data_IF_855159692604
#
_entry.id   IF_855159692604
#
_cell.length_a   1.000
_cell.length_b   1.000
_cell.length_c   1.000
_cell.angle_alpha   90.00
_cell.angle_beta   90.00
_cell.angle_gamma   90.00
#
_symmetry.space_group_name_H-M   'P 1'
#
loop_
_entity.id
_entity.type
_entity.pdbx_description
1 polymer ?
#
# COMPACT_ATOMS: atom_id res chain seq x y z
N UNK A 1 -47.96 -5.96 -57.05
CA UNK A 1 -48.00 -7.29 -56.26
C UNK A 1 -47.86 -7.22 -54.85
N UNK A 2 -47.89 -6.34 -53.66
CA UNK A 2 -47.36 -6.40 -52.82
C UNK A 2 -45.89 -6.00 -52.43
N UNK A 3 -45.82 -5.08 -52.16
CA UNK A 3 -45.69 -4.04 -50.84
C UNK A 3 -44.99 -4.98 -49.29
N UNK A 4 -43.78 -4.84 -48.76
CA UNK A 4 -42.63 -5.40 -47.88
C UNK A 4 -41.81 -5.69 -48.55
N UNK A 5 -40.48 -5.30 -47.77
CA UNK A 5 -40.08 -4.73 -46.30
C UNK A 5 -39.10 -3.45 -46.44
N UNK A 6 -39.60 -2.05 -45.44
CA UNK A 6 -39.51 -2.04 -44.13
C UNK A 6 -38.06 -2.63 -43.62
N UNK A 7 -37.59 -1.62 -42.75
CA UNK A 7 -36.44 -1.90 -41.90
C UNK A 7 -35.13 -0.70 -42.00
N UNK A 8 -35.54 0.47 -41.83
CA UNK A 8 -34.76 1.53 -40.73
C UNK A 8 -33.74 1.26 -40.54
N UNK A 9 -33.21 1.90 -40.46
CA UNK A 9 -31.90 2.50 -40.04
C UNK A 9 -32.15 2.75 -38.69
N UNK A 10 -30.87 1.39 -37.76
CA UNK A 10 -31.17 1.78 -36.51
C UNK A 10 -29.94 1.63 -36.23
N UNK A 11 -29.29 2.40 -36.16
CA UNK A 11 -27.84 3.24 -35.39
C UNK A 11 -27.82 2.13 -34.51
N UNK A 12 -27.05 1.15 -34.79
CA UNK A 12 -26.37 0.49 -33.22
C UNK A 12 -25.54 1.37 -32.50
N UNK A 13 -26.04 2.25 -31.69
CA UNK A 13 -25.28 2.95 -30.65
C UNK A 13 -23.96 2.51 -30.37
N UNK A 14 -22.77 2.41 -31.10
CA UNK A 14 -21.63 2.47 -30.62
C UNK A 14 -21.68 3.26 -29.12
N UNK A 15 -22.24 2.90 -27.70
CA UNK A 15 -21.86 3.11 -26.79
C UNK A 15 -20.95 2.12 -26.31
N UNK A 16 -19.50 2.60 -26.35
CA UNK A 16 -18.58 1.97 -25.57
C UNK A 16 -19.14 2.09 -24.30
N UNK A 17 -19.53 0.58 -23.93
CA UNK A 17 -19.61 0.75 -21.96
C UNK A 17 -18.23 1.17 -21.65
N UNK A 18 -18.26 2.80 -21.30
CA UNK A 18 -17.86 3.86 -20.10
C UNK A 18 -18.17 2.64 -19.50
N UNK A 19 -17.50 1.91 -18.92
CA UNK A 19 -17.45 1.25 -17.37
C UNK A 19 -17.14 2.14 -16.52
N UNK A 20 -17.73 3.23 -16.19
CA UNK A 20 -17.30 3.95 -15.28
C UNK A 20 -15.91 3.10 -14.01
N UNK A 21 -14.88 3.67 -14.49
CA UNK A 21 -13.49 3.49 -13.63
C UNK A 21 -14.39 4.33 -12.41
N UNK A 22 -14.56 2.75 -11.76
CA UNK A 22 -14.65 3.74 -9.98
C UNK A 22 -13.31 4.32 -9.35
N UNK A 23 -13.39 5.46 -9.82
CA UNK A 23 -12.11 6.52 -9.30
C UNK A 23 -11.07 4.91 -8.83
N UNK A 24 -9.95 5.04 -9.54
CA UNK A 24 -9.01 3.75 -8.78
C UNK A 24 -8.49 4.20 -7.78
N UNK A 25 -8.59 5.81 -7.56
CA UNK A 25 -7.65 6.25 -6.24
C UNK A 25 -8.54 6.29 -4.80
N UNK A 26 -7.60 5.18 -4.48
CA UNK A 26 -7.63 4.31 -3.21
C UNK A 26 -7.43 5.40 -2.23
N UNK A 27 -6.81 6.36 -1.84
CA UNK A 27 -6.76 7.74 -1.81
C UNK A 27 -6.05 8.71 -2.53
N UNK A 28 -6.81 10.07 -1.99
CA UNK A 28 -5.89 11.36 -2.52
C UNK A 28 -5.21 12.01 -2.28
N UNK A 29 -4.63 12.03 -0.75
CA UNK A 29 -3.63 12.45 -0.05
C UNK A 29 -2.90 11.86 0.55
N UNK A 30 -1.94 12.17 1.54
CA UNK A 30 -0.85 11.70 1.71
C UNK A 30 -1.55 11.29 3.29
N UNK A 31 -2.30 12.13 3.81
CA UNK A 31 -2.87 12.48 4.78
C UNK A 31 -4.06 11.44 4.78
N UNK A 32 -4.79 11.36 3.64
CA UNK A 32 -6.07 10.07 3.66
C UNK A 32 -5.65 8.83 3.61
N UNK A 33 -4.47 8.66 2.69
CA UNK A 33 -3.95 7.20 2.66
C UNK A 33 -3.38 6.80 3.89
N UNK A 34 -2.87 7.17 4.74
CA UNK A 34 -2.24 7.39 6.02
C UNK A 34 -3.15 6.51 6.71
N UNK A 35 -4.88 7.95 7.01
CA UNK A 35 -5.87 7.70 7.38
C UNK A 35 -6.55 6.20 6.94
N UNK A 36 -6.35 6.11 5.93
CA UNK A 36 -7.01 4.44 5.64
C UNK A 36 -6.01 3.17 5.76
N UNK A 37 -4.82 3.54 5.95
CA UNK A 37 -3.87 2.60 6.33
C UNK A 37 -4.08 2.30 8.11
N UNK A 38 -4.61 3.28 8.86
CA UNK A 38 -4.67 2.95 10.50
C UNK A 38 -5.99 2.46 10.48
N UNK A 39 -7.33 2.36 9.65
CA UNK A 39 -8.51 2.05 9.89
C UNK A 39 -8.34 0.39 9.32
N UNK A 40 -7.43 0.03 9.24
CA UNK A 40 -7.05 -1.17 8.81
C UNK A 40 -6.08 -1.94 9.52
N UNK A 41 -5.97 -3.33 10.06
CA UNK A 41 -4.96 -4.34 10.90
C UNK A 41 -4.24 -5.18 10.05
N UNK A 42 -5.47 -5.15 8.47
CA UNK A 42 -4.52 -6.38 7.87
C UNK A 42 -2.94 -5.34 7.29
N UNK A 43 -1.68 -5.93 7.40
CA UNK A 43 -0.71 -5.74 7.09
C UNK A 43 -0.33 -5.24 5.35
N UNK A 44 -0.97 -6.02 4.44
CA UNK A 44 -0.76 -6.20 3.18
C UNK A 44 -2.04 -5.01 2.68
N UNK A 45 -3.13 -4.78 3.30
CA UNK A 45 -3.88 -3.28 2.91
C UNK A 45 -2.81 -2.25 3.30
N UNK A 46 -2.07 -2.04 4.91
CA UNK A 46 -1.32 -1.15 5.11
C UNK A 46 -0.37 -0.75 4.26
N UNK A 47 0.31 -1.65 3.65
CA UNK A 47 1.97 -1.50 2.65
C UNK A 47 1.32 -0.90 1.35
N UNK A 48 -0.72 -1.19 0.82
CA UNK A 48 -0.63 -0.65 -0.36
C UNK A 48 -1.69 0.71 -0.09
N UNK A 49 -1.88 1.01 0.94
CA UNK A 49 -2.36 2.91 0.96
C UNK A 49 -0.83 3.08 0.96
N UNK A 50 0.42 2.66 2.29
CA UNK A 50 1.27 3.79 2.81
C UNK A 50 2.08 3.71 1.02
N UNK A 51 1.74 2.82 0.54
CA UNK A 51 2.72 3.09 -0.77
C UNK A 51 1.94 3.96 -2.00
N UNK A 52 1.15 4.03 -1.97
CA UNK A 52 0.02 5.10 -2.30
C UNK A 52 0.15 6.59 -2.25
N UNK A 53 0.54 6.20 -0.80
CA UNK A 53 0.59 7.64 0.11
C UNK A 53 2.28 8.19 -0.32
N UNK A 54 3.01 6.87 -0.33
CA UNK A 54 4.61 7.74 -0.95
C UNK A 54 4.50 7.81 -2.06
N UNK A 55 4.30 7.03 -3.52
CA UNK A 55 4.79 6.81 -4.23
C UNK A 55 3.54 8.13 -5.09
N UNK A 56 2.78 8.75 -4.79
CA UNK A 56 1.79 9.65 -5.66
C UNK A 56 2.03 11.28 -4.66
N UNK A 57 2.12 10.82 -3.32
CA UNK A 57 1.82 12.51 -3.05
C UNK A 57 3.27 12.38 -1.61
N UNK A 58 4.14 11.86 -1.96
CA UNK A 58 5.66 12.65 -0.94
C UNK A 58 6.42 13.52 -1.51
N UNK A 59 6.23 13.71 -2.90
CA UNK A 59 7.52 14.43 -3.99
C UNK A 59 7.62 15.95 -3.61
N UNK A 60 6.54 15.99 -2.54
CA UNK A 60 6.76 17.75 -2.32
C UNK A 60 6.57 18.01 -0.77
N UNK A 61 6.29 17.49 -0.46
CA UNK A 61 5.97 17.17 1.47
C UNK A 61 7.06 17.19 2.21
N UNK A 62 6.67 17.50 3.08
CA UNK A 62 8.17 17.67 4.55
C UNK A 62 8.70 16.50 4.88
N UNK A 63 9.54 16.35 5.05
CA UNK A 63 10.36 15.10 5.49
C UNK A 63 9.86 14.75 6.87
N UNK A 64 9.61 15.85 7.61
CA UNK A 64 8.90 15.09 8.61
C UNK A 64 7.61 14.50 8.68
N UNK A 65 6.82 15.00 7.53
CA UNK A 65 5.46 14.22 7.26
C UNK A 65 5.48 12.74 6.83
N UNK A 66 6.51 12.83 6.14
CA UNK A 66 6.85 11.78 5.13
C UNK A 66 7.80 10.60 5.91
N UNK A 67 8.04 10.49 6.77
CA UNK A 67 9.11 9.74 7.82
C UNK A 67 7.99 8.65 8.36
N UNK A 68 7.14 9.47 9.37
CA UNK A 68 6.30 8.72 9.69
C UNK A 68 5.72 7.16 8.81
N UNK A 69 5.12 8.00 7.45
CA UNK A 69 4.55 6.86 6.62
C UNK A 69 5.59 5.34 6.66
N UNK A 70 6.93 6.12 6.12
CA UNK A 70 7.93 4.63 6.22
C UNK A 70 8.60 4.06 7.22
N UNK A 71 7.83 4.51 8.44
CA UNK A 71 8.14 3.55 9.37
C UNK A 71 7.13 2.48 9.73
N UNK A 72 5.58 2.96 9.22
CA UNK A 72 4.59 2.45 9.45
C UNK A 72 5.01 1.10 8.42
N UNK A 73 5.34 1.60 7.16
CA UNK A 73 5.31 0.47 6.07
C UNK A 73 6.07 -0.57 6.23
N UNK A 74 7.48 -0.05 6.67
CA UNK A 74 8.59 -1.00 6.71
C UNK A 74 8.20 -1.87 7.76
N UNK A 75 7.75 -1.33 8.97
CA UNK A 75 7.17 -2.69 10.01
C UNK A 75 5.84 -3.44 9.19
N UNK A 76 4.96 -2.84 8.63
CA UNK A 76 3.60 -3.74 7.98
C UNK A 76 4.41 -4.72 6.86
N UNK A 77 5.24 -4.19 6.19
CA UNK A 77 6.11 -5.16 5.42
C UNK A 77 6.81 -6.22 5.95
N UNK A 78 7.70 -6.12 7.43
CA UNK A 78 8.04 -6.92 7.93
C UNK A 78 7.26 -8.40 8.45
N UNK A 79 6.14 -7.71 9.38
CA UNK A 79 5.08 -8.53 9.82
C UNK A 79 4.70 -9.02 8.85
N UNK A 80 4.33 -8.84 7.59
CA UNK A 80 3.49 -9.37 6.36
C UNK A 80 4.31 -10.67 5.96
N UNK A 81 5.39 -10.02 5.57
CA UNK A 81 6.78 -11.13 5.23
C UNK A 81 6.93 -12.36 6.35
N UNK A 82 6.95 -12.04 7.84
CA UNK A 82 6.84 -13.32 8.68
C UNK A 82 5.27 -14.20 8.60
N UNK A 83 4.32 -13.63 7.83
CA UNK A 83 3.31 -14.40 7.49
C UNK A 83 2.03 -14.04 8.54
N UNK A 84 2.37 -13.04 8.93
CA UNK A 84 1.52 -12.04 9.87
C UNK A 84 0.57 -11.16 9.01
N UNK A 85 -0.67 -11.32 9.27
CA UNK A 85 -1.57 -10.97 8.78
C UNK A 85 -2.27 -9.80 8.93
N UNK A 86 -1.87 -9.57 10.22
CA UNK A 86 -2.84 -8.56 11.42
C UNK A 86 -4.19 -8.12 11.40
N UNK A 87 -4.51 -9.68 11.27
CA UNK A 87 -6.30 -10.12 11.27
C UNK A 87 -6.58 -10.06 13.01
N UNK A 88 -7.25 -9.53 13.62
CA UNK A 88 -7.33 -9.30 14.88
C UNK A 88 -8.93 -10.03 15.12
N UNK A 89 -9.75 -11.04 14.70
CA UNK A 89 -10.43 -12.08 15.00
C UNK A 89 -10.24 -12.99 16.00
N UNK A 90 -11.22 -13.79 16.29
CA UNK A 90 -11.41 -14.93 17.10
C UNK A 90 -9.92 -15.82 16.59
N UNK A 91 -9.57 -16.00 15.59
CA UNK A 91 -8.72 -16.66 14.90
C UNK A 91 -7.53 -16.06 14.43
N UNK A 92 -6.26 -15.89 15.11
CA UNK A 92 -4.97 -15.25 14.23
C UNK A 92 -4.79 -16.19 12.66
N UNK A 93 -4.96 -15.47 11.65
CA UNK A 93 -4.24 -15.83 10.86
C UNK A 93 -3.23 -15.88 10.34
N UNK A 94 -2.13 -17.06 10.34
CA UNK A 94 -0.46 -17.06 9.93
C UNK A 94 -0.79 -17.55 8.07
N UNK A 95 0.02 -17.09 7.35
CA UNK A 95 0.02 -17.02 5.99
C UNK A 95 1.29 -17.38 5.96
N UNK A 96 1.69 -18.77 4.86
CA UNK A 96 2.96 -19.21 4.30
C UNK A 96 3.15 -18.39 2.99
N UNK A 97 4.35 -17.64 2.72
CA UNK A 97 4.82 -16.81 1.81
C UNK A 97 5.37 -17.92 1.30
N UNK A 98 5.82 -17.79 -0.35
CA UNK A 98 6.26 -18.29 -1.15
C UNK A 98 7.74 -17.76 -0.74
N UNK A 99 8.84 -17.91 -0.75
CA UNK A 99 10.34 -17.77 -0.38
C UNK A 99 10.62 -16.31 -1.46
N UNK A 100 10.29 -16.44 -2.57
CA UNK A 100 10.82 -15.18 -3.88
C UNK A 100 9.54 -13.69 -2.93
N UNK A 101 8.50 -14.63 -2.73
CA UNK A 101 7.82 -12.93 -1.64
C UNK A 101 8.17 -12.53 -0.96
N UNK A 102 8.39 -13.58 -0.17
CA UNK A 102 9.25 -13.09 0.97
C UNK A 102 10.07 -12.17 1.13
N UNK A 103 11.27 -12.77 0.31
CA UNK A 103 12.72 -11.97 -0.30
C UNK A 103 12.54 -10.57 -0.86
N UNK A 104 11.19 -10.78 -2.00
CA UNK A 104 10.90 -9.01 -2.05
C UNK A 104 10.15 -8.17 -1.00
N UNK A 105 9.71 -8.79 -0.58
CA UNK A 105 9.12 -7.39 0.56
C UNK A 105 10.46 -7.07 1.35
N UNK A 106 10.92 -8.03 1.78
CA UNK A 106 12.10 -7.94 2.55
C UNK A 106 13.02 -6.57 2.36
N UNK A 107 13.13 -7.23 1.26
CA UNK A 107 14.22 -5.64 0.51
C UNK A 107 13.32 -4.52 0.40
N UNK A 108 11.81 -4.36 0.17
CA UNK A 108 11.07 -3.36 0.09
C UNK A 108 11.07 -2.61 1.82
N UNK A 109 11.23 -3.35 2.80
CA UNK A 109 11.40 -2.78 3.84
C UNK A 109 13.43 -2.30 4.53
N UNK A 110 14.20 -3.22 3.74
CA UNK A 110 14.83 -2.37 4.12
C UNK A 110 15.65 -1.44 3.06
N UNK A 111 14.90 -0.74 1.74
CA UNK A 111 14.94 0.27 1.09
C UNK A 111 13.99 1.19 1.76
N UNK A 112 12.99 0.84 2.94
CA UNK A 112 12.43 2.04 3.62
C UNK A 112 13.28 1.87 4.78
N UNK A 113 13.37 1.38 5.42
CA UNK A 113 14.75 1.51 6.56
C UNK A 113 15.62 2.37 6.32
N UNK A 114 16.18 1.87 4.67
CA UNK A 114 17.62 2.79 4.63
C UNK A 114 16.94 4.45 4.52
N UNK A 115 16.05 4.49 3.67
CA UNK A 115 15.22 5.96 3.51
C UNK A 115 15.69 6.74 4.97
N UNK A 116 14.83 6.03 5.81
CA UNK A 116 14.86 6.64 7.45
C UNK A 116 15.91 6.59 7.76
N UNK A 117 17.19 5.63 7.82
CA UNK A 117 18.65 6.11 8.24
C UNK A 117 19.17 7.04 7.71
N UNK A 118 18.99 7.75 6.08
CA UNK A 118 19.42 8.80 5.59
C UNK A 118 19.23 9.92 6.03
N UNK A 119 17.81 9.95 6.87
CA UNK A 119 17.10 11.16 7.70
C UNK A 119 17.00 11.17 8.52
N UNK A 120 17.97 10.44 9.44
CA UNK A 120 18.25 10.45 11.04
C UNK A 120 18.12 11.59 11.74
N UNK A 121 18.89 12.54 11.01
CA UNK A 121 19.04 13.97 11.58
C UNK A 121 17.57 14.67 11.74
N UNK A 122 16.18 14.13 11.16
CA UNK A 122 15.00 14.38 11.37
C UNK A 122 13.94 13.52 12.44
N UNK A 123 14.55 12.85 12.66
CA UNK A 123 13.45 11.64 13.43
C UNK A 123 13.46 12.20 14.90
N UNK A 124 12.80 12.32 16.08
CA UNK A 124 12.83 12.02 17.31
C UNK A 124 13.91 10.88 17.83
N UNK A 125 13.98 11.34 19.35
CA UNK A 125 14.54 9.74 20.41
C UNK A 125 13.43 8.69 20.02
N UNK A 126 12.23 8.82 20.11
CA UNK A 126 11.77 7.91 19.95
C UNK A 126 11.58 7.03 18.94
N UNK A 127 11.64 7.66 17.74
CA UNK A 127 11.61 7.41 16.22
C UNK A 127 12.87 6.79 16.35
N UNK A 128 14.01 6.85 16.90
CA UNK A 128 15.45 6.64 16.56
C UNK A 128 15.16 5.06 17.17
N UNK A 129 14.54 5.09 18.40
CA UNK A 129 14.82 3.90 19.21
C UNK A 129 13.62 2.37 18.15
N UNK A 130 13.11 3.12 17.03
CA UNK A 130 12.03 2.83 16.55
C UNK A 130 12.20 2.00 15.19
N UNK A 131 13.22 2.87 14.84
CA UNK A 131 14.85 2.51 13.61
C UNK A 131 15.41 1.61 14.22
N UNK A 132 16.00 1.36 15.45
CA UNK A 132 16.41 0.52 15.96
C UNK A 132 15.76 -1.19 15.86
N UNK A 133 14.93 -1.00 16.53
CA UNK A 133 13.96 -1.86 16.66
C UNK A 133 13.66 -2.86 15.39
N UNK A 134 13.44 -2.14 14.20
CA UNK A 134 12.91 -2.04 12.65
C UNK A 134 14.09 -3.14 12.58
N UNK A 135 15.49 -2.39 12.38
CA UNK A 135 16.63 -3.17 11.83
C UNK A 135 16.60 -4.62 12.50
N UNK A 136 16.35 -4.38 14.06
CA UNK A 136 16.67 -5.97 14.50
C UNK A 136 15.42 -6.95 13.92
N UNK A 137 14.21 -6.33 13.70
CA UNK A 137 13.35 -6.89 13.06
C UNK A 137 13.26 -7.55 12.17
N UNK A 138 14.26 -7.03 10.72
CA UNK A 138 14.41 -7.15 9.61
C UNK A 138 15.30 -8.53 9.41
N UNK A 139 16.18 -8.31 10.12
CA UNK A 139 17.48 -9.22 10.27
C UNK A 139 16.96 -10.54 11.20
N UNK A 140 15.87 -10.27 11.90
CA UNK A 140 15.47 -11.77 12.10
C UNK A 140 14.65 -12.63 11.55
N UNK A 141 13.82 -11.52 10.38
CA UNK A 141 13.25 -12.00 8.84
C UNK A 141 13.57 -12.58 8.16
N UNK A 142 14.89 -12.39 7.89
CA UNK A 142 16.34 -12.84 6.75
C UNK A 142 16.40 -14.03 6.72
#
# INVERSE_FOLDING_TARGET
MYLNKLGFLFFVFLFPLMGQTKSDQKCSSLFECEKKAELTSIHRKKITFLSIGINEYSKNAPIHSILPLYFKRAKSIILEAKGETGYTGEIVLKVSHKPEYKLSQLQKAEQDINFIDQNKSNCSIEQIKELDLLKGMLDDSK
#
